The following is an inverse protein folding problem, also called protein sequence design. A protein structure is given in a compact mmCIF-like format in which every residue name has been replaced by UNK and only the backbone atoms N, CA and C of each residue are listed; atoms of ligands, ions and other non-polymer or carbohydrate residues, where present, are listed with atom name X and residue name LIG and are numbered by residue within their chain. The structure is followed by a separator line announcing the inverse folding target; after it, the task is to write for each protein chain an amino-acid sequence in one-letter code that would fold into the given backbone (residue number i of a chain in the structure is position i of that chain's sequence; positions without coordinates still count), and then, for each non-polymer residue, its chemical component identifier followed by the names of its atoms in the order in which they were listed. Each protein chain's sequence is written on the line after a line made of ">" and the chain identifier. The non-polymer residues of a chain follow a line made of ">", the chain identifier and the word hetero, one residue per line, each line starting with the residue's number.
data_IF_773516242803
#
_entry.id   IF_773516242803
#
_cell.length_a   1.000
_cell.length_b   1.000
_cell.length_c   1.000
_cell.angle_alpha   90.00
_cell.angle_beta   90.00
_cell.angle_gamma   90.00
#
_symmetry.space_group_name_H-M   'P 1'
#
loop_
_entity.id
_entity.type
_entity.pdbx_description
1 polymer ?
#
# COMPACT_ATOMS: atom_id res chain seq x y z
N UNK A 1 -17.58 25.19 -0.97
CA UNK A 1 -18.43 24.19 0.02
C UNK A 1 -17.59 23.86 1.13
N UNK A 2 -17.44 23.82 2.01
CA UNK A 2 -16.40 24.05 2.72
C UNK A 2 -15.85 22.58 3.92
N UNK A 3 -14.44 22.20 3.30
CA UNK A 3 -13.84 21.36 3.89
C UNK A 3 -14.13 21.41 5.52
N UNK A 4 -14.75 20.71 6.87
CA UNK A 4 -14.41 20.46 7.83
C UNK A 4 -12.86 19.79 8.45
N UNK A 5 -12.18 20.50 8.83
CA UNK A 5 -11.15 20.08 9.55
C UNK A 5 -11.28 19.77 10.79
N UNK A 6 -10.78 18.80 11.52
CA UNK A 6 -11.41 18.59 12.94
C UNK A 6 -10.08 18.77 13.51
N UNK A 7 -10.07 19.80 14.72
CA UNK A 7 -8.81 20.08 15.41
C UNK A 7 -9.32 19.49 16.48
N UNK A 8 -7.91 18.34 16.84
CA UNK A 8 -7.74 17.91 18.15
C UNK A 8 -7.45 19.04 19.54
N UNK A 9 -8.45 19.27 20.76
CA UNK A 9 -8.50 20.14 21.61
C UNK A 9 -7.28 19.10 22.43
N UNK A 10 -6.48 19.20 23.09
CA UNK A 10 -5.79 19.04 24.23
C UNK A 10 -6.94 19.62 25.65
N UNK A 11 -6.80 18.34 26.45
CA UNK A 11 -7.55 18.51 27.86
C UNK A 11 -6.34 18.08 28.86
N UNK A 12 -5.67 18.56 29.44
CA UNK A 12 -5.42 18.84 30.29
C UNK A 12 -5.72 18.75 31.83
N UNK A 13 -5.87 17.15 32.36
CA UNK A 13 -6.86 16.98 33.70
C UNK A 13 -5.99 16.43 35.16
N UNK A 14 -5.88 17.42 36.08
CA UNK A 14 -4.85 16.60 36.80
C UNK A 14 -4.92 15.74 37.55
N UNK A 15 -4.31 15.31 38.36
CA UNK A 15 -4.51 14.40 40.10
C UNK A 15 -5.11 13.20 40.57
N UNK A 16 -4.39 12.71 41.22
CA UNK A 16 -4.45 11.47 42.30
C UNK A 16 -3.73 10.77 42.58
N UNK A 17 -2.66 10.98 43.61
CA UNK A 17 -1.66 10.11 44.16
C UNK A 17 -2.56 9.44 45.86
N UNK A 18 -2.65 8.01 45.40
CA UNK A 18 -2.82 7.53 46.63
C UNK A 18 -1.74 6.53 46.76
N UNK A 19 -0.48 6.62 47.59
CA UNK A 19 0.27 5.82 48.29
C UNK A 19 -0.45 4.72 49.26
N UNK A 20 -0.56 3.73 48.95
CA UNK A 20 -0.75 2.87 50.29
C UNK A 20 0.23 1.50 50.46
N UNK A 21 0.93 1.85 51.51
CA UNK A 21 1.94 1.02 51.71
C UNK A 21 1.82 -0.20 52.32
N UNK A 22 2.09 -1.52 52.46
CA UNK A 22 1.67 -2.53 53.42
C UNK A 22 2.74 -3.11 53.41
N UNK A 23 3.34 -2.75 54.86
CA UNK A 23 4.41 -4.11 55.71
C UNK A 23 3.50 -5.02 56.02
N UNK A 24 3.75 -6.17 55.75
CA UNK A 24 3.75 -7.67 56.59
C UNK A 24 5.15 -8.16 56.94
N UNK A 25 5.45 -8.34 57.71
CA UNK A 25 6.70 -9.05 58.37
C UNK A 25 6.15 -10.33 58.71
N UNK A 26 7.15 -11.24 58.71
CA UNK A 26 7.14 -12.84 59.10
C UNK A 26 7.40 -14.19 58.37
N UNK A 27 7.93 -14.85 58.71
CA UNK A 27 8.79 -15.54 59.71
C UNK A 27 9.67 -17.00 58.84
N UNK A 28 10.90 -16.44 59.14
CA UNK A 28 12.11 -17.72 58.82
C UNK A 28 11.61 -19.01 59.88
N UNK A 29 11.51 -20.22 58.79
CA UNK A 29 11.69 -21.69 58.60
C UNK A 29 12.55 -22.12 57.85
N UNK A 30 13.74 -22.58 58.47
CA UNK A 30 14.41 -23.76 57.95
C UNK A 30 14.18 -25.19 58.14
N UNK A 31 13.66 -25.75 56.91
CA UNK A 31 13.75 -27.21 57.03
C UNK A 31 14.83 -27.78 56.41
N UNK A 32 15.92 -28.48 56.44
CA UNK A 32 16.84 -29.25 56.07
C UNK A 32 15.69 -30.44 55.18
N UNK A 33 15.68 -30.39 54.10
CA UNK A 33 15.68 -32.20 53.87
C UNK A 33 16.20 -32.49 52.81
N UNK A 34 17.44 -33.47 52.95
CA UNK A 34 18.05 -34.07 51.88
C UNK A 34 17.20 -35.08 50.78
N UNK A 35 16.76 -34.73 49.65
CA UNK A 35 16.52 -35.77 49.00
C UNK A 35 16.31 -35.70 47.81
N UNK A 36 17.48 -35.86 46.88
CA UNK A 36 17.78 -35.82 45.46
C UNK A 36 16.68 -36.78 44.69
N UNK A 37 15.82 -35.52 43.67
CA UNK A 37 15.69 -37.06 42.78
C UNK A 37 16.65 -36.63 41.75
N UNK A 38 16.79 -38.04 41.40
CA UNK A 38 17.13 -38.36 39.82
C UNK A 38 17.26 -37.22 38.81
N UNK A 39 18.63 -37.24 38.19
CA UNK A 39 18.58 -36.48 36.75
C UNK A 39 17.53 -37.07 35.55
N UNK A 40 16.49 -36.40 35.66
CA UNK A 40 15.58 -36.98 34.37
C UNK A 40 16.38 -36.53 33.44
N UNK A 41 16.92 -36.91 32.33
CA UNK A 41 17.45 -36.76 31.04
C UNK A 41 16.75 -35.71 29.84
N UNK A 42 16.67 -34.49 30.00
CA UNK A 42 16.29 -33.30 29.32
C UNK A 42 16.64 -34.66 28.13
N UNK A 43 15.53 -34.55 27.08
CA UNK A 43 15.87 -34.61 25.85
C UNK A 43 15.73 -33.68 25.31
N UNK A 44 17.11 -32.94 24.52
CA UNK A 44 16.84 -31.85 23.98
C UNK A 44 15.90 -31.48 22.39
N UNK A 45 15.21 -31.14 22.92
CA UNK A 45 13.95 -31.21 21.81
C UNK A 45 14.60 -30.31 20.45
N UNK A 46 16.05 -29.72 20.38
CA UNK A 46 16.12 -28.91 19.81
C UNK A 46 15.27 -27.10 19.43
N UNK A 47 14.10 -27.30 19.97
CA UNK A 47 13.43 -26.56 20.00
C UNK A 47 13.95 -25.58 20.75
N UNK A 48 14.73 -24.33 20.23
CA UNK A 48 15.01 -22.85 20.84
C UNK A 48 14.15 -21.95 20.83
N UNK A 49 13.14 -21.78 21.74
CA UNK A 49 12.06 -20.67 21.79
C UNK A 49 12.28 -19.26 21.94
N UNK A 50 12.86 -18.62 21.00
CA UNK A 50 13.59 -17.34 21.14
C UNK A 50 12.43 -16.17 21.90
N UNK A 51 12.26 -16.03 22.86
CA UNK A 51 11.40 -15.21 23.15
C UNK A 51 11.71 -14.22 22.23
N UNK A 52 10.66 -12.35 21.72
CA UNK A 52 10.67 -11.76 21.29
C UNK A 52 12.16 -10.78 21.81
N UNK A 53 12.60 -10.41 22.80
CA UNK A 53 13.68 -10.14 23.09
C UNK A 53 14.91 -10.53 22.86
N UNK A 54 14.87 -12.15 21.94
CA UNK A 54 16.15 -12.83 21.35
C UNK A 54 16.41 -12.73 20.49
N UNK A 55 17.18 -10.98 19.40
CA UNK A 55 17.52 -10.59 18.64
C UNK A 55 19.01 -10.20 18.92
N UNK A 56 19.61 -10.10 17.73
CA UNK A 56 20.46 -9.01 17.59
C UNK A 56 20.88 -8.31 16.95
N UNK A 57 19.90 -7.79 15.85
CA UNK A 57 19.82 -7.06 15.05
C UNK A 57 18.33 -6.17 14.98
N UNK A 58 18.41 -5.01 14.44
CA UNK A 58 16.87 -4.52 14.48
C UNK A 58 16.71 -3.74 12.81
N UNK A 59 15.83 -3.26 12.28
CA UNK A 59 15.80 -2.02 11.40
C UNK A 59 14.73 -1.58 11.00
N UNK A 60 14.57 -0.18 10.13
CA UNK A 60 13.24 -0.24 9.85
C UNK A 60 13.25 -0.04 8.37
N UNK A 61 12.42 -0.86 7.50
CA UNK A 61 12.29 -1.08 6.07
C UNK A 61 11.10 -1.29 5.48
N UNK A 62 11.23 -1.24 4.22
CA UNK A 62 9.84 -1.24 3.46
C UNK A 62 9.33 -2.84 3.48
N UNK A 63 8.35 -3.70 3.90
CA UNK A 63 8.33 -5.02 3.17
C UNK A 63 7.97 -4.96 1.72
N UNK A 64 9.17 -5.58 0.82
CA UNK A 64 9.42 -5.53 -0.13
C UNK A 64 8.56 -6.78 -0.98
N UNK A 65 8.10 -7.72 -0.33
CA UNK A 65 7.62 -9.20 -0.93
C UNK A 65 7.66 -10.20 0.22
N UNK A 66 5.91 -10.76 -0.06
CA UNK A 66 5.76 -11.67 1.00
C UNK A 66 5.36 -13.18 0.16
N UNK A 67 6.14 -14.06 0.97
CA UNK A 67 6.29 -15.67 0.29
C UNK A 67 5.51 -16.21 1.18
N UNK A 68 4.26 -16.21 1.35
CA UNK A 68 4.06 -17.55 2.00
C UNK A 68 4.23 -18.77 2.18
N UNK A 69 4.41 -19.53 0.96
CA UNK A 69 4.60 -21.12 0.64
C UNK A 69 6.10 -21.02 1.11
N UNK A 70 6.77 -20.17 1.43
CA UNK A 70 8.19 -20.29 1.38
C UNK A 70 8.60 -19.92 3.07
N UNK A 71 7.50 -19.09 3.33
CA UNK A 71 7.87 -18.79 4.97
C UNK A 71 8.58 -17.68 4.97
N UNK A 72 9.11 -16.50 4.17
CA UNK A 72 9.83 -15.36 4.10
C UNK A 72 9.81 -14.30 3.72
N UNK A 73 9.74 -13.39 4.10
CA UNK A 73 9.74 -12.12 3.67
C UNK A 73 10.69 -11.18 3.70
N UNK A 74 10.68 -10.45 2.33
CA UNK A 74 11.61 -9.39 1.67
C UNK A 74 11.51 -7.98 2.35
N UNK A 75 12.76 -7.33 2.42
CA UNK A 75 12.63 -6.04 3.07
C UNK A 75 13.84 -5.41 2.39
N UNK A 76 13.44 -3.83 1.90
CA UNK A 76 14.16 -2.86 1.38
C UNK A 76 14.43 -1.70 2.81
N UNK A 77 15.78 -2.19 3.10
CA UNK A 77 16.88 -1.35 3.96
C UNK A 77 16.55 -0.15 3.83
N UNK A 78 16.29 1.34 4.26
CA UNK A 78 16.05 2.22 4.09
C UNK A 78 17.41 3.19 4.46
N UNK A 79 18.54 2.73 5.28
CA UNK A 79 19.80 3.14 5.46
C UNK A 79 20.05 2.78 4.54
N UNK A 80 20.75 1.13 3.78
CA UNK A 80 21.96 0.58 3.11
C UNK A 80 21.35 0.96 1.77
N UNK A 81 20.11 0.45 1.65
CA UNK A 81 19.64 1.14 -0.21
C UNK A 81 19.54 -0.75 -0.12
N UNK A 82 19.37 -1.54 0.25
CA UNK A 82 19.23 -3.03 -0.38
C UNK A 82 17.92 -3.63 0.34
N UNK A 83 18.01 -5.39 -0.69
CA UNK A 83 16.96 -5.71 -0.21
C UNK A 83 17.41 -7.14 0.38
N UNK A 84 17.18 -7.70 1.60
CA UNK A 84 17.07 -8.83 1.79
C UNK A 84 16.04 -9.71 2.49
N UNK A 85 16.25 -10.91 2.90
CA UNK A 85 14.84 -11.94 2.93
C UNK A 85 15.39 -12.12 4.19
N UNK A 86 14.15 -12.51 5.07
CA UNK A 86 14.65 -13.31 6.59
C UNK A 86 13.11 -14.36 6.19
N UNK A 87 13.38 -15.78 6.92
CA UNK A 87 12.67 -16.64 7.47
C UNK A 87 11.95 -16.45 8.58
N UNK A 88 10.46 -16.55 8.63
CA UNK A 88 9.71 -16.46 9.45
C UNK A 88 9.18 -18.13 9.77
N UNK A 89 8.84 -18.12 10.96
CA UNK A 89 8.21 -19.31 11.51
C UNK A 89 6.84 -19.14 12.79
N UNK A 90 6.40 -20.61 13.39
CA UNK A 90 5.83 -20.37 14.49
C UNK A 90 6.20 -19.49 15.85
N UNK A 91 7.62 -19.17 15.97
CA UNK A 91 8.13 -18.18 17.05
C UNK A 91 8.41 -16.85 16.11
N UNK A 92 7.86 -16.69 15.43
CA UNK A 92 7.96 -15.16 14.77
C UNK A 92 6.67 -14.71 15.11
N UNK A 93 6.85 -13.47 15.61
CA UNK A 93 5.95 -12.38 16.31
C UNK A 93 5.41 -10.91 15.56
N UNK A 94 4.42 -11.30 14.99
CA UNK A 94 3.38 -9.79 14.23
C UNK A 94 2.85 -8.99 14.99
N UNK A 95 3.16 -7.66 15.06
CA UNK A 95 2.07 -6.53 15.94
C UNK A 95 2.15 -5.63 14.65
N UNK A 96 0.78 -4.78 15.34
CA UNK A 96 0.21 -3.34 14.57
C UNK A 96 0.92 -2.67 15.33
N UNK A 97 1.07 -1.43 14.76
CA UNK A 97 1.28 0.27 15.03
C UNK A 97 1.37 0.32 16.39
N UNK A 98 -0.02 -0.20 17.08
CA UNK A 98 -0.34 -0.14 18.90
C UNK A 98 0.39 -1.15 19.55
N UNK A 99 1.09 -2.08 18.78
CA UNK A 99 1.61 -3.31 19.38
C UNK A 99 0.68 -4.68 19.71
N UNK A 100 -0.62 -4.36 18.85
CA UNK A 100 -1.25 -6.04 19.10
C UNK A 100 -0.94 -6.65 18.44
N UNK A 101 -1.33 -7.88 18.54
CA UNK A 101 -0.86 -9.11 17.42
C UNK A 101 -1.74 -8.85 16.46
N UNK A 102 -0.63 -9.47 15.40
CA UNK A 102 -1.88 -9.29 13.87
C UNK A 102 -1.37 -10.61 13.28
N UNK A 103 -1.93 -11.07 12.35
CA UNK A 103 -1.68 -12.45 11.23
C UNK A 103 -0.71 -11.44 9.62
N UNK A 104 -0.29 -12.57 9.44
CA UNK A 104 0.57 -12.53 8.34
C UNK A 104 -0.25 -11.76 6.92
N UNK A 105 -1.42 -12.08 7.08
CA UNK A 105 -2.78 -12.07 5.65
C UNK A 105 -3.08 -10.27 6.30
N UNK A 106 -2.97 -9.91 7.19
CA UNK A 106 -2.89 -8.24 7.67
C UNK A 106 -1.94 -7.54 7.19
N UNK A 107 -0.67 -8.09 6.95
CA UNK A 107 0.37 -7.27 5.75
C UNK A 107 0.45 -6.94 4.91
N UNK A 108 0.64 -6.38 4.28
CA UNK A 108 0.57 -5.73 2.92
C UNK A 108 2.59 -5.35 2.02
N UNK A 109 2.46 -5.98 1.22
CA UNK A 109 3.57 -5.43 0.44
C UNK A 109 3.41 -3.89 0.28
N UNK A 110 4.56 -3.06 1.05
CA UNK A 110 4.97 -1.89 0.64
C UNK A 110 4.90 -1.34 2.25
N UNK A 111 4.04 -2.39 3.05
CA UNK A 111 4.14 -1.79 4.66
C UNK A 111 5.15 -1.28 5.31
N UNK A 112 5.56 -0.30 5.97
CA UNK A 112 6.66 0.10 6.83
C UNK A 112 7.16 -0.07 7.77
N UNK A 113 7.86 -1.15 8.68
CA UNK A 113 7.82 -2.45 9.45
C UNK A 113 9.12 -1.82 10.32
N UNK A 114 9.03 -2.17 11.61
CA UNK A 114 10.11 -2.44 12.21
C UNK A 114 10.30 -3.73 13.00
N UNK A 115 11.69 -3.71 12.25
CA UNK A 115 11.83 -5.78 12.30
C UNK A 115 12.60 -5.69 13.36
N UNK A 116 12.71 -6.86 14.35
CA UNK A 116 14.13 -7.23 14.90
C UNK A 116 14.50 -8.90 14.48
N UNK A 117 15.91 -9.48 14.24
CA UNK A 117 15.64 -10.58 13.70
C UNK A 117 17.12 -10.95 14.45
N UNK A 118 17.43 -12.27 13.92
CA UNK A 118 19.20 -13.17 13.86
C UNK A 118 19.56 -13.12 12.85
N UNK A 119 20.73 -12.07 12.63
CA UNK A 119 21.58 -11.94 11.39
C UNK A 119 21.99 -13.32 11.06
N UNK A 120 22.86 -13.99 12.01
CA UNK A 120 23.41 -15.54 11.37
C UNK A 120 22.42 -16.59 10.95
N UNK A 121 20.90 -16.32 11.06
CA UNK A 121 19.94 -17.10 11.29
C UNK A 121 19.33 -16.43 10.10
N UNK A 122 19.16 -15.69 9.57
CA UNK A 122 18.70 -14.96 8.40
C UNK A 122 16.91 -14.82 9.10
N UNK A 123 16.91 -15.09 10.63
CA UNK A 123 15.67 -14.84 11.15
C UNK A 123 14.93 -14.32 11.68
N UNK A 124 13.69 -14.42 11.57
CA UNK A 124 12.72 -12.47 11.77
C UNK A 124 12.47 -13.22 13.28
N UNK A 125 12.23 -12.41 14.08
CA UNK A 125 11.92 -12.48 15.58
C UNK A 125 10.58 -11.65 15.97
N UNK A 126 10.59 -10.35 15.50
CA UNK A 126 9.18 -9.47 15.72
C UNK A 126 9.17 -8.72 14.05
N UNK A 127 7.86 -8.18 14.47
CA UNK A 127 7.65 -7.44 12.87
C UNK A 127 6.68 -6.51 13.37
N UNK A 128 6.42 -5.36 13.80
CA UNK A 128 5.92 -4.44 13.99
C UNK A 128 5.58 -3.25 12.66
N UNK A 129 4.40 -3.10 12.61
CA UNK A 129 4.17 -1.73 11.62
C UNK A 129 4.43 -0.52 12.08
N UNK A 130 5.38 -0.05 11.56
CA UNK A 130 6.27 1.14 12.26
C UNK A 130 5.14 2.28 12.77
N UNK A 131 5.48 3.14 13.83
CA UNK A 131 4.60 4.12 14.40
C UNK A 131 4.71 5.51 14.02
N UNK A 132 6.13 5.50 13.48
CA UNK A 132 6.35 6.38 12.26
C UNK A 132 6.16 6.95 10.92
N UNK A 133 5.33 5.78 10.41
CA UNK A 133 5.07 5.74 9.45
C UNK A 133 3.77 6.61 9.24
N UNK A 134 3.69 7.77 8.13
CA UNK A 134 2.86 8.37 7.69
C UNK A 134 1.83 7.83 6.47
N UNK A 135 0.47 7.90 6.24
CA UNK A 135 -0.06 7.21 5.11
C UNK A 135 -0.88 8.70 4.53
N UNK A 136 -1.34 8.84 2.97
CA UNK A 136 -1.88 9.41 2.55
C UNK A 136 -2.86 8.32 1.54
N UNK A 137 -3.66 8.38 1.91
CA UNK A 137 -5.19 7.35 1.16
C UNK A 137 -5.87 7.61 0.21
N UNK A 138 -6.64 7.45 -0.66
CA UNK A 138 -7.22 7.43 -1.90
C UNK A 138 -7.23 8.75 -2.37
N UNK A 139 -6.25 8.86 -2.41
CA UNK A 139 -5.59 10.40 -2.88
C UNK A 139 -5.66 10.49 -4.85
N UNK A 140 -6.80 11.86 -5.16
CA UNK A 140 -6.95 11.75 -6.52
C UNK A 140 -6.05 13.09 -7.66
N UNK A 141 -5.33 13.56 -6.14
CA UNK A 141 -5.14 14.72 -6.76
C UNK A 141 -3.51 15.13 -6.07
N UNK A 142 -2.91 15.00 -7.31
CA UNK A 142 -0.92 14.73 -6.50
C UNK A 142 -0.80 15.10 -8.27
N UNK A 143 0.95 15.67 -7.36
CA UNK A 143 2.02 16.14 -8.94
C UNK A 143 3.17 15.60 -8.98
N UNK A 144 3.57 14.70 -9.58
CA UNK A 144 4.76 14.16 -9.30
C UNK A 144 5.95 14.83 -10.28
N UNK A 145 7.12 15.68 -10.02
CA UNK A 145 8.21 16.13 -10.29
C UNK A 145 9.26 14.79 -10.42
N UNK A 146 9.56 14.10 -11.17
CA UNK A 146 10.50 13.09 -11.21
C UNK A 146 11.78 13.94 -11.57
N UNK A 147 11.80 15.30 -11.88
CA UNK A 147 13.45 15.53 -12.48
C UNK A 147 13.94 16.00 -11.15
N UNK A 148 12.89 16.47 -10.16
CA UNK A 148 13.60 16.60 -8.67
C UNK A 148 13.22 16.12 -8.14
N UNK A 149 12.48 14.88 -8.41
CA UNK A 149 12.41 13.66 -7.22
C UNK A 149 11.56 13.98 -5.91
N UNK A 150 10.29 14.51 -6.52
CA UNK A 150 9.09 15.16 -5.18
C UNK A 150 8.12 14.82 -6.09
N UNK A 151 7.04 14.73 -4.87
CA UNK A 151 5.49 14.60 -5.05
C UNK A 151 4.96 15.05 -4.27
N UNK A 152 3.76 15.89 -4.70
CA UNK A 152 3.13 17.18 -4.11
C UNK A 152 1.71 16.76 -4.22
N UNK A 153 1.35 16.84 -2.93
CA UNK A 153 -0.18 16.20 -2.46
C UNK A 153 -0.85 17.25 -1.29
N UNK A 154 -2.01 17.54 -2.09
CA UNK A 154 -2.93 18.85 -1.58
C UNK A 154 -1.82 20.03 -1.50
N UNK A 155 -1.45 20.29 -0.20
CA UNK A 155 -0.47 21.78 -0.29
C UNK A 155 0.86 21.59 0.17
N UNK A 156 1.19 19.85 0.27
CA UNK A 156 2.38 19.61 0.79
C UNK A 156 3.09 18.99 -0.18
N UNK A 157 4.87 18.34 -0.25
CA UNK A 157 5.46 18.05 -1.14
C UNK A 157 6.83 17.21 -0.10
N UNK A 158 6.70 16.30 -0.82
CA UNK A 158 7.45 15.29 0.02
C UNK A 158 8.54 15.16 -1.09
N UNK A 159 9.39 14.27 -0.83
CA UNK A 159 10.68 13.54 -1.60
C UNK A 159 10.35 12.29 -1.46
N UNK A 160 10.53 11.71 -2.47
CA UNK A 160 10.70 10.39 -3.42
C UNK A 160 11.92 9.60 -2.72
N UNK A 161 11.98 8.57 -2.17
CA UNK A 161 13.15 8.24 -1.81
C UNK A 161 13.63 7.65 -3.26
N UNK A 162 14.92 7.35 -3.26
CA UNK A 162 16.05 6.72 -4.19
C UNK A 162 14.67 5.60 -5.00
N UNK A 163 14.70 4.83 -3.89
CA UNK A 163 14.12 3.50 -4.56
C UNK A 163 12.60 3.59 -3.79
N UNK A 164 11.67 4.28 -3.96
CA UNK A 164 10.82 4.68 -3.82
C UNK A 164 9.75 3.14 -4.33
N UNK A 165 8.98 2.15 -3.82
CA UNK A 165 8.71 1.05 -4.03
C UNK A 165 6.98 1.09 -4.85
N UNK A 166 6.95 1.33 -6.23
CA UNK A 166 5.32 1.27 -6.98
C UNK A 166 4.98 -0.04 -7.22
N UNK A 167 3.47 0.16 -6.60
CA UNK A 167 2.69 -1.00 -6.52
C UNK A 167 1.44 -0.61 -7.23
N UNK A 168 1.20 -1.96 -8.26
CA UNK A 168 -0.05 -1.99 -8.59
C UNK A 168 -1.00 -3.28 -7.79
N UNK A 169 -1.75 -3.82 -7.45
CA UNK A 169 -2.91 -5.05 -7.19
C UNK A 169 -1.42 -5.95 -6.24
N UNK A 170 -0.89 -5.58 -5.46
CA UNK A 170 0.36 -6.15 -4.62
C UNK A 170 1.87 -6.63 -5.93
N UNK A 171 1.61 -5.86 -6.64
CA UNK A 171 2.87 -6.08 -7.56
C UNK A 171 3.89 -4.95 -7.98
N UNK A 172 5.07 -5.10 -7.65
CA UNK A 172 6.11 -4.35 -8.33
C UNK A 172 5.55 -3.45 -9.64
N UNK A 173 5.51 -1.89 -9.47
CA UNK A 173 5.36 -1.78 -11.07
C UNK A 173 6.40 -0.63 -11.41
N UNK A 174 6.64 -0.33 -12.69
CA UNK A 174 7.16 0.88 -12.95
C UNK A 174 7.01 2.34 -12.34
N UNK A 175 7.16 3.32 -12.31
CA UNK A 175 6.93 4.75 -12.21
C UNK A 175 6.10 5.52 -13.15
N UNK A 176 6.60 4.63 -14.47
CA UNK A 176 6.14 5.53 -15.67
C UNK A 176 5.07 4.31 -16.25
N UNK A 177 4.63 3.47 -15.33
CA UNK A 177 3.16 3.34 -15.76
C UNK A 177 1.88 3.54 -14.73
N UNK A 178 2.39 5.01 -14.11
CA UNK A 178 1.65 5.76 -13.68
C UNK A 178 0.71 6.20 -14.48
N UNK A 179 -0.53 7.08 -14.34
CA UNK A 179 -1.59 7.83 -14.81
C UNK A 179 -2.04 8.67 -14.08
N UNK A 180 -2.07 9.89 -14.30
CA UNK A 180 -2.98 11.45 -13.78
C UNK A 180 -4.28 10.94 -13.53
N UNK A 181 -4.81 9.55 -14.02
CA UNK A 181 -6.06 9.06 -13.16
C UNK A 181 -6.09 8.39 -12.58
N UNK A 182 -5.18 7.44 -12.09
CA UNK A 182 -4.82 7.02 -10.68
C UNK A 182 -5.60 7.51 -9.61
N UNK A 183 -6.00 7.17 -8.61
CA UNK A 183 -6.57 6.84 -7.67
C UNK A 183 -4.77 6.48 -6.19
N UNK A 184 -4.54 7.29 -5.99
CA UNK A 184 -3.18 6.40 -5.01
C UNK A 184 -3.06 6.35 -3.92
N UNK A 185 -2.20 5.72 -3.27
CA UNK A 185 -1.94 5.57 -1.55
C UNK A 185 -0.62 6.00 -1.35
N UNK A 186 -0.09 7.20 -0.62
CA UNK A 186 1.76 7.36 -0.04
C UNK A 186 1.89 6.44 1.25
N UNK A 187 2.40 5.96 1.30
CA UNK A 187 3.37 5.80 2.72
C UNK A 187 4.65 6.55 2.59
N UNK A 188 5.03 7.06 3.57
CA UNK A 188 6.54 7.33 3.95
C UNK A 188 6.89 7.73 5.84
N UNK A 189 7.93 8.09 6.01
CA UNK A 189 8.62 8.38 7.26
C UNK A 189 9.06 9.92 6.70
N UNK A 190 8.89 11.08 7.71
CA UNK A 190 9.31 11.78 7.50
C UNK A 190 9.02 12.81 6.50
N UNK A 191 9.74 13.31 5.89
CA UNK A 191 9.35 13.60 4.23
C UNK A 191 9.50 13.13 2.99
N UNK A 192 10.19 11.84 3.68
CA UNK A 192 10.17 10.80 2.32
C UNK A 192 9.23 9.97 2.01
N UNK A 193 8.67 9.63 0.77
CA UNK A 193 8.14 8.74 0.07
C UNK A 193 8.44 7.37 -0.48
N UNK A 194 8.05 6.57 0.55
CA UNK A 194 9.20 5.12 0.81
C UNK A 194 8.15 4.27 -0.48
N UNK A 195 6.63 4.44 -0.13
CA UNK A 195 5.85 3.71 -1.00
C UNK A 195 4.76 4.14 -1.43
N UNK A 196 4.49 4.00 -2.87
CA UNK A 196 2.96 4.03 -3.64
C UNK A 196 2.60 2.97 -4.22
N UNK A 197 0.96 2.88 -3.77
CA UNK A 197 -0.03 2.09 -4.14
C UNK A 197 -0.79 2.24 -5.13
N UNK A 198 -1.03 1.74 -6.38
CA UNK A 198 -2.43 2.08 -6.90
C UNK A 198 -3.84 1.21 -6.48
N UNK A 199 -4.57 2.35 -5.82
CA UNK A 199 -5.23 1.85 -5.43
C UNK A 199 -6.79 1.73 -6.46
N UNK A 200 -6.99 2.54 -7.35
CA UNK A 200 -7.72 2.42 -8.75
C UNK A 200 -7.04 2.94 -9.80
N UNK A 201 -6.98 1.94 -10.61
CA UNK A 201 -5.41 1.91 -11.96
C UNK A 201 -6.47 2.37 -12.96
N UNK A 202 -5.88 2.58 -14.19
CA UNK A 202 -6.25 3.12 -15.73
C UNK A 202 -6.43 2.07 -16.35
N UNK A 203 -7.00 2.00 -17.42
CA UNK A 203 -6.97 0.65 -18.38
C UNK A 203 -7.00 1.71 -19.79
N UNK A 204 -7.38 1.31 -21.14
CA UNK A 204 -7.27 1.78 -22.46
C UNK A 204 -8.62 1.77 -23.26
N UNK A 205 -9.12 2.54 -23.61
CA UNK A 205 -10.23 2.41 -24.58
C UNK A 205 -9.63 2.61 -25.84
N UNK A 206 -10.27 1.66 -26.69
CA UNK A 206 -9.86 1.93 -28.20
C UNK A 206 -11.24 2.18 -28.90
N UNK A 207 -11.51 3.25 -29.73
CA UNK A 207 -12.73 2.22 -30.81
C UNK A 207 -12.38 1.40 -31.97
N UNK A 208 -12.94 1.14 -32.68
CA UNK A 208 -13.16 0.50 -33.62
C UNK A 208 -14.68 0.55 -34.90
N UNK A 209 -14.25 0.68 -35.67
CA UNK A 209 -15.05 0.80 -37.10
C UNK A 209 -15.59 2.63 -36.82
N UNK A 210 -14.62 3.34 -36.32
CA UNK A 210 -14.62 5.14 -35.80
C UNK A 210 -14.42 6.26 -37.15
N UNK A 211 -14.14 5.38 -38.50
CA UNK A 211 -14.36 6.50 -39.46
C UNK A 211 -14.92 7.36 -40.05
N UNK A 212 -16.53 7.39 -39.66
CA UNK A 212 -17.31 7.95 -39.44
C UNK A 212 -17.59 9.17 -38.86
N UNK A 213 -16.88 8.86 -37.28
CA UNK A 213 -16.90 9.82 -35.85
C UNK A 213 -15.44 10.59 -35.91
N UNK A 214 -14.55 10.54 -36.54
CA UNK A 214 -13.21 10.85 -36.77
C UNK A 214 -13.62 12.93 -36.88
N UNK A 215 -13.56 13.54 -35.84
CA UNK A 215 -13.61 14.72 -35.66
C UNK A 215 -14.78 15.13 -34.59
N UNK A 216 -15.38 14.17 -34.18
CA UNK A 216 -16.58 13.97 -33.34
C UNK A 216 -16.30 14.33 -32.11
N UNK A 217 -16.94 14.22 -30.63
CA UNK A 217 -16.51 13.78 -30.10
C UNK A 217 -17.05 12.25 -28.83
N UNK A 218 -15.90 12.11 -27.92
CA UNK A 218 -16.48 10.95 -27.05
C UNK A 218 -17.03 11.23 -25.72
N UNK A 219 -17.43 10.63 -24.78
CA UNK A 219 -17.59 10.77 -23.56
C UNK A 219 -17.75 9.82 -22.92
N UNK A 220 -16.72 9.60 -21.85
CA UNK A 220 -17.00 8.82 -21.19
C UNK A 220 -17.20 8.76 -19.68
N UNK A 221 -18.68 8.61 -18.95
CA UNK A 221 -18.94 8.56 -17.99
C UNK A 221 -19.06 10.03 -17.66
N UNK A 222 -19.08 11.31 -17.91
CA UNK A 222 -19.74 12.52 -17.40
C UNK A 222 -18.20 13.06 -16.72
N UNK A 223 -17.03 12.54 -17.20
CA UNK A 223 -15.87 13.14 -16.49
C UNK A 223 -14.98 13.07 -17.81
N UNK A 224 -15.03 12.68 -18.65
CA UNK A 224 -13.58 12.56 -19.69
C UNK A 224 -14.28 12.73 -20.85
N UNK A 225 -14.21 14.37 -21.48
CA UNK A 225 -14.64 14.20 -22.93
C UNK A 225 -13.59 14.31 -23.57
N UNK A 226 -13.60 13.75 -25.16
CA UNK A 226 -12.34 14.19 -26.11
C UNK A 226 -13.19 14.34 -27.29
N UNK A 227 -12.22 14.77 -28.56
CA UNK A 227 -12.50 14.80 -29.83
C UNK A 227 -12.07 13.67 -30.11
N UNK A 228 -12.68 12.52 -31.12
CA UNK A 228 -12.16 11.36 -31.44
C UNK A 228 -11.09 11.58 -32.28
N UNK A 229 -10.19 11.03 -32.66
CA UNK A 229 -8.89 11.37 -33.58
C UNK A 229 -8.61 9.46 -34.28
N UNK A 230 -8.39 9.53 -35.22
CA UNK A 230 -7.96 8.47 -35.97
C UNK A 230 -7.21 7.43 -35.35
N UNK A 231 -7.44 6.14 -34.72
CA UNK A 231 -6.01 5.34 -34.06
C UNK A 231 -6.17 5.73 -32.26
N UNK A 232 -7.06 6.04 -31.81
CA UNK A 232 -7.38 6.79 -30.67
C UNK A 232 -7.48 5.86 -29.55
N UNK A 233 -6.71 6.05 -28.60
CA UNK A 233 -6.13 4.92 -27.28
C UNK A 233 -6.25 5.93 -26.42
N UNK A 234 -7.47 5.88 -25.78
CA UNK A 234 -8.01 7.17 -24.35
C UNK A 234 -7.38 6.18 -23.10
N UNK A 235 -6.79 6.66 -22.21
CA UNK A 235 -6.45 6.07 -20.64
C UNK A 235 -7.97 6.46 -20.22
N UNK A 236 -8.49 5.63 -19.71
CA UNK A 236 -9.89 5.81 -18.97
C UNK A 236 -9.45 4.92 -17.81
N UNK A 237 -10.07 5.47 -16.13
CA UNK A 237 -9.88 5.02 -14.78
C UNK A 237 -10.79 3.94 -15.02
N UNK A 238 -10.43 2.23 -14.32
CA UNK A 238 -10.89 1.15 -14.14
C UNK A 238 -12.70 1.43 -13.89
N UNK A 239 -13.29 0.64 -14.49
CA UNK A 239 -14.40 0.42 -13.78
C UNK A 239 -15.53 0.27 -14.94
N UNK A 240 -17.02 0.33 -14.90
CA UNK A 240 -18.04 0.02 -15.94
C UNK A 240 -18.39 1.60 -16.07
N UNK A 241 -18.75 1.86 -17.48
CA UNK A 241 -18.94 3.27 -18.01
C UNK A 241 -19.98 3.26 -19.38
N UNK A 242 -20.44 4.43 -19.16
CA UNK A 242 -21.54 4.73 -20.35
C UNK A 242 -20.46 5.35 -21.43
N UNK A 243 -20.52 5.57 -22.95
CA UNK A 243 -19.94 6.08 -23.36
C UNK A 243 -20.58 6.38 -24.67
N UNK A 244 -20.72 7.97 -24.73
CA UNK A 244 -21.22 8.98 -25.77
C UNK A 244 -20.78 9.16 -26.45
N UNK A 245 -20.98 8.66 -28.03
CA UNK A 245 -20.37 8.41 -28.78
C UNK A 245 -21.36 10.18 -30.30
N UNK A 246 -20.47 11.30 -30.46
CA UNK A 246 -21.15 12.28 -31.03
C UNK A 246 -21.00 13.33 -32.23
N UNK A 247 -20.90 13.17 -33.60
CA UNK A 247 -20.60 13.57 -34.70
C UNK A 247 -21.80 14.35 -35.45
N UNK A 248 -22.30 15.68 -35.68
CA UNK A 248 -22.73 15.97 -36.52
C UNK A 248 -23.94 15.31 -36.85
N UNK A 249 -25.18 15.14 -35.84
CA UNK A 249 -26.19 14.75 -35.63
C UNK A 249 -25.89 13.18 -35.61
N UNK A 250 -24.91 12.18 -36.04
CA UNK A 250 -24.64 10.91 -35.92
C UNK A 250 -24.34 10.63 -34.23
N UNK A 251 -24.17 9.90 -33.94
CA UNK A 251 -24.00 8.65 -33.27
C UNK A 251 -24.45 7.98 -32.20
N UNK A 252 -24.39 7.48 -30.93
CA UNK A 252 -25.14 7.13 -29.48
C UNK A 252 -24.59 6.61 -28.49
N UNK A 253 -25.12 5.81 -27.61
CA UNK A 253 -24.68 4.94 -26.32
C UNK A 253 -24.22 3.68 -26.09
N UNK A 254 -23.13 3.26 -25.56
CA UNK A 254 -22.74 2.57 -25.30
C UNK A 254 -22.17 1.99 -24.04
N UNK A 255 -22.02 1.11 -23.75
CA UNK A 255 -21.43 0.37 -22.45
C UNK A 255 -20.31 -0.25 -22.27
N UNK A 256 -19.27 0.20 -21.25
CA UNK A 256 -17.99 -0.70 -21.76
C UNK A 256 -17.49 -0.78 -20.61
N UNK A 257 -16.43 -1.76 -20.44
CA UNK A 257 -15.76 -2.22 -18.67
C UNK A 257 -14.46 -2.09 -18.99
N UNK A 258 -13.62 -0.84 -18.31
CA UNK A 258 -12.36 -0.56 -18.58
C UNK A 258 -11.48 -2.12 -17.39
N UNK A 259 -10.73 -2.83 -17.38
CA UNK A 259 -10.07 -3.14 -16.79
C UNK A 259 -8.44 -2.57 -16.44
N UNK A 260 -7.90 -2.59 -15.36
CA UNK A 260 -6.90 -2.32 -14.78
C UNK A 260 -5.31 -2.53 -16.36
N UNK A 261 -5.08 -1.87 -16.38
CA UNK A 261 -3.62 -2.00 -17.73
C UNK A 261 -4.24 -3.14 -18.58
N UNK A 262 -5.42 -2.66 -19.05
CA UNK A 262 -6.38 -3.38 -20.13
C UNK A 262 -6.33 -2.63 -21.59
N UNK A 263 -6.12 -2.80 -22.72
CA UNK A 263 -7.22 -2.55 -24.06
C UNK A 263 -8.29 -3.06 -24.13
N UNK A 264 -9.43 -1.88 -23.95
CA UNK A 264 -10.88 -2.69 -24.17
C UNK A 264 -11.21 -1.86 -25.58
N UNK A 265 -11.63 -2.71 -26.75
CA UNK A 265 -11.83 -2.09 -27.85
C UNK A 265 -13.69 -2.03 -27.59
N UNK A 266 -13.98 -1.04 -27.88
CA UNK A 266 -15.37 -0.41 -28.06
C UNK A 266 -15.48 -0.44 -29.86
N UNK A 267 -16.24 -1.34 -30.09
CA UNK A 267 -16.98 -1.15 -31.92
C UNK A 267 -18.00 -0.36 -32.08
N UNK A 268 -17.83 0.31 -32.84
CA UNK A 268 -19.34 1.60 -32.78
C UNK A 268 -19.63 1.91 -33.94
N UNK A 269 -19.11 1.24 -35.00
CA UNK A 269 -19.91 1.22 -36.34
C UNK A 269 -21.42 0.33 -36.66
N UNK A 270 -22.11 0.07 -35.61
CA UNK A 270 -23.41 -0.10 -35.22
C UNK A 270 -24.36 1.00 -35.02
N UNK A 271 -23.11 2.46 -34.45
CA UNK A 271 -24.55 3.42 -34.35
C UNK A 271 -24.55 4.69 -35.74
N UNK A 272 -25.92 5.48 -35.50
CA UNK A 272 -26.07 5.79 -36.21
C UNK A 272 -24.89 7.04 -37.09
N UNK A 273 -25.06 6.78 -38.27
CA UNK A 273 -23.93 7.54 -39.11
C UNK A 273 -24.12 9.07 -39.15
N UNK A 274 -22.92 10.16 -39.35
CA UNK A 274 -23.32 11.56 -39.13
C UNK A 274 -23.43 11.86 -40.54
N UNK A 275 -24.60 13.17 -40.60
CA UNK A 275 -25.08 13.80 -41.66
C UNK A 275 -23.91 14.23 -42.12
N UNK A 276 -23.49 13.67 -43.75
CA UNK A 276 -22.31 14.21 -44.45
C UNK A 276 -22.73 16.31 -44.54
N UNK A 277 -21.51 16.37 -44.29
CA UNK A 277 -21.42 18.13 -44.49
C UNK A 277 -21.13 18.48 -45.96
N UNK A 278 -22.28 18.74 -46.73
CA UNK A 278 -22.45 19.74 -47.93
C UNK A 278 -21.73 21.01 -47.42
N UNK A 279 -20.15 21.17 -47.92
CA UNK A 279 -19.51 22.49 -47.85
C UNK A 279 -20.83 23.13 -49.07
N UNK A 280 -20.90 24.79 -47.85
CA UNK A 280 -21.06 25.32 -48.56
C UNK A 280 -20.27 26.57 -49.32
#
# INVERSE_FOLDING_TARGET
>A
MGIKVAGKRNVRGWIGVLVAAFLLTGCSGEVNDSSQPESASRVDTGFIVTGPDSYDSADTAVLADIREKENTLTFYNLEVGKNYTLFMDGTTYLYDKYGESISLKQLETGDIVDITFLKSKKHLVTLKLSDKAWNYTDVEKYEFNFLRGDVSIGSETFQLAKETLYLSEGRKIDSMDLNELDVLSFYGIDNQVLTVRVEKGHGYLRLANDENFVGGWIEVGQKIVRRITEDMLLPVPEGSYQVNISNNGGGGIKSVVINRNEETTLDIGDLEVPEPQYGM
#
